data_IF_578503767360
#
_entry.id   IF_578503767360
#
_cell.length_a   1.000
_cell.length_b   1.000
_cell.length_c   1.000
_cell.angle_alpha   90.00
_cell.angle_beta   90.00
_cell.angle_gamma   90.00
#
_symmetry.space_group_name_H-M   'P 1'
#
loop_
_entity.id
_entity.type
_entity.pdbx_description
1 polymer ?
#
# COMPACT_ATOMS: atom_id res chain seq x y z
N UNK A 1 16.07 11.14 20.06
CA UNK A 1 15.34 10.16 20.92
C UNK A 1 13.44 10.39 20.09
N UNK A 2 12.94 9.17 19.63
CA UNK A 2 11.73 9.74 18.76
C UNK A 2 10.34 8.56 19.60
N UNK A 3 10.23 7.51 18.38
CA UNK A 3 9.41 6.20 19.12
C UNK A 3 10.00 5.57 20.03
N UNK A 4 9.29 4.59 20.16
CA UNK A 4 9.85 3.04 21.28
C UNK A 4 10.01 2.33 20.22
N UNK A 5 11.32 2.51 19.75
CA UNK A 5 11.64 1.53 18.07
C UNK A 5 12.20 0.35 19.00
N UNK A 6 13.39 0.29 19.95
CA UNK A 6 14.34 -0.69 20.58
C UNK A 6 13.72 -1.86 21.28
N UNK A 7 12.80 -2.76 20.57
CA UNK A 7 12.46 -4.10 20.52
C UNK A 7 13.74 -4.86 20.94
N UNK A 8 14.57 -4.98 22.51
CA UNK A 8 15.60 -5.28 23.16
C UNK A 8 15.88 -6.87 22.23
N UNK A 9 14.75 -7.96 22.68
CA UNK A 9 14.91 -9.51 22.31
C UNK A 9 14.53 -9.92 20.83
N UNK A 10 14.74 -8.90 19.79
CA UNK A 10 14.36 -8.72 18.93
C UNK A 10 14.28 -10.36 18.03
N UNK A 11 15.18 -11.42 17.99
CA UNK A 11 15.54 -12.21 17.67
C UNK A 11 14.53 -13.40 18.24
N UNK A 12 14.17 -13.13 19.65
CA UNK A 12 13.09 -13.83 19.78
C UNK A 12 11.64 -13.76 19.68
N UNK A 13 11.12 -12.15 18.94
CA UNK A 13 10.27 -11.95 19.09
C UNK A 13 9.67 -12.40 17.68
N UNK A 14 10.41 -12.19 16.86
CA UNK A 14 10.84 -12.09 15.36
C UNK A 14 9.53 -13.12 15.07
N UNK A 15 10.37 -14.22 15.39
CA UNK A 15 9.95 -15.50 14.92
C UNK A 15 8.15 -15.86 14.98
N UNK A 16 7.70 -15.21 16.40
CA UNK A 16 6.84 -15.42 16.95
C UNK A 16 5.88 -14.43 16.01
N UNK A 17 5.81 -13.34 16.52
CA UNK A 17 5.33 -12.04 15.68
C UNK A 17 4.93 -12.65 13.96
N UNK A 18 6.00 -13.05 13.12
CA UNK A 18 5.74 -13.10 11.68
C UNK A 18 5.39 -14.82 11.51
N UNK A 19 5.00 -15.28 12.41
CA UNK A 19 5.41 -16.80 12.24
C UNK A 19 6.10 -18.01 11.37
N UNK A 20 7.38 -17.36 11.68
CA UNK A 20 8.58 -17.91 11.09
C UNK A 20 9.12 -19.11 11.70
N UNK A 21 8.28 -19.75 12.70
CA UNK A 21 8.67 -21.20 13.11
C UNK A 21 8.00 -22.06 12.54
N UNK A 22 6.65 -21.55 11.50
CA UNK A 22 6.04 -22.23 10.81
C UNK A 22 6.15 -22.02 9.38
N UNK A 23 6.60 -20.83 8.53
CA UNK A 23 6.75 -20.33 7.25
C UNK A 23 7.18 -19.26 7.34
N UNK A 24 8.19 -19.03 6.40
CA UNK A 24 9.28 -18.26 5.90
C UNK A 24 8.97 -17.97 4.34
N UNK A 25 9.34 -16.57 3.24
CA UNK A 25 9.39 -15.18 4.18
C UNK A 25 7.93 -14.55 4.31
N UNK A 26 7.96 -14.19 5.59
CA UNK A 26 6.23 -13.25 5.66
C UNK A 26 6.19 -12.14 4.32
N UNK A 27 5.07 -11.44 4.21
CA UNK A 27 4.46 -10.61 3.82
C UNK A 27 4.89 -9.18 4.33
N UNK A 28 6.14 -8.70 4.51
CA UNK A 28 6.19 -7.05 5.25
C UNK A 28 6.07 -6.19 4.28
N UNK A 29 5.44 -4.70 4.34
CA UNK A 29 5.33 -3.50 3.51
C UNK A 29 5.78 -2.18 4.57
N UNK A 30 6.53 -1.63 4.00
CA UNK A 30 6.89 0.00 4.58
C UNK A 30 4.91 0.49 3.99
N UNK A 31 4.70 1.02 5.42
CA UNK A 31 3.98 1.72 5.28
C UNK A 31 3.28 3.14 5.06
N UNK A 32 4.48 4.19 4.29
CA UNK A 32 4.26 5.49 3.36
C UNK A 32 3.84 5.03 2.22
N UNK A 33 4.27 3.75 1.37
CA UNK A 33 4.34 3.29 0.40
C UNK A 33 2.52 3.54 0.18
N UNK A 34 2.54 2.10 0.90
CA UNK A 34 1.24 1.69 1.00
C UNK A 34 0.22 2.56 1.25
N UNK A 35 -0.02 3.27 1.92
CA UNK A 35 -1.00 4.51 2.09
C UNK A 35 -0.57 5.44 1.07
N UNK A 36 0.31 5.74 0.66
CA UNK A 36 0.16 6.43 -0.25
C UNK A 36 -0.37 6.25 -1.85
N UNK A 37 -0.07 5.14 -2.40
CA UNK A 37 -1.18 4.38 -2.91
C UNK A 37 -2.62 4.23 -2.88
N UNK A 38 -3.09 3.47 -1.76
CA UNK A 38 -4.20 3.09 -1.53
C UNK A 38 -4.70 3.89 -0.46
N UNK A 39 -4.71 5.04 -0.40
CA UNK A 39 -5.65 6.12 -0.06
C UNK A 39 -5.59 6.94 -1.06
N UNK A 40 -4.87 6.63 -1.88
CA UNK A 40 -4.84 7.32 -3.16
C UNK A 40 -4.01 8.92 -3.36
N UNK A 41 -2.97 9.56 -2.51
CA UNK A 41 -3.04 10.51 -2.17
C UNK A 41 -1.77 10.96 -3.50
N UNK A 42 -1.01 10.26 -4.18
CA UNK A 42 -0.37 10.14 -5.19
C UNK A 42 -1.40 10.96 -6.42
N UNK A 43 -2.91 11.04 -6.34
CA UNK A 43 -3.52 11.52 -7.33
C UNK A 43 -3.59 12.93 -7.33
N UNK A 44 -3.32 13.90 -5.99
CA UNK A 44 -3.15 15.04 -5.78
C UNK A 44 -1.47 15.21 -5.75
N UNK A 45 -0.37 15.48 -5.96
CA UNK A 45 0.63 15.73 -5.99
C UNK A 45 0.68 16.80 -6.63
N UNK A 46 1.90 17.33 -5.43
CA UNK A 46 2.29 18.83 -6.61
C UNK A 46 3.53 18.87 -6.23
N UNK A 47 4.40 18.35 -5.53
CA UNK A 47 5.98 18.16 -5.76
C UNK A 47 6.52 17.15 -7.01
N UNK A 48 6.92 18.13 -8.26
CA UNK A 48 7.57 17.46 -9.39
C UNK A 48 8.77 17.09 -8.38
N UNK A 49 8.88 15.97 -8.72
CA UNK A 49 10.39 14.91 -8.54
C UNK A 49 11.91 15.91 -9.08
N UNK A 50 11.66 16.85 -10.27
CA UNK A 50 12.58 17.47 -10.65
C UNK A 50 12.77 18.89 -9.86
N UNK A 51 12.04 19.19 -9.12
CA UNK A 51 12.71 20.26 -8.43
C UNK A 51 13.52 19.89 -6.97
N UNK A 52 13.74 18.03 -6.79
CA UNK A 52 14.39 17.52 -6.42
C UNK A 52 15.85 17.26 -6.66
N UNK A 53 15.73 17.29 -7.87
CA UNK A 53 17.14 16.83 -8.64
C UNK A 53 18.56 17.95 -8.11
N UNK A 54 19.33 17.15 -8.15
CA UNK A 54 20.59 18.28 -8.17
C UNK A 54 21.08 18.94 -9.74
N UNK A 55 21.34 20.00 -9.55
CA UNK A 55 21.08 21.30 -11.00
C UNK A 55 21.51 20.34 -12.38
N UNK A 56 22.71 19.32 -11.75
CA UNK A 56 23.77 18.95 -12.32
C UNK A 56 23.34 17.90 -13.46
N UNK A 57 22.15 17.25 -12.63
CA UNK A 57 21.88 16.03 -12.88
C UNK A 57 20.82 16.51 -14.06
N UNK A 58 20.44 15.35 -15.30
CA UNK A 58 20.45 15.40 -16.58
C UNK A 58 18.19 15.14 -16.07
N UNK A 59 17.31 16.18 -15.81
CA UNK A 59 15.84 15.88 -15.95
C UNK A 59 15.31 14.63 -16.77
N UNK A 60 15.66 14.88 -17.88
CA UNK A 60 14.76 13.93 -18.91
C UNK A 60 14.98 12.48 -18.56
N UNK A 61 16.30 11.87 -17.89
CA UNK A 61 16.19 10.68 -17.63
C UNK A 61 15.39 10.21 -16.38
N UNK A 62 14.82 11.05 -15.79
CA UNK A 62 14.44 10.95 -14.24
C UNK A 62 12.61 11.24 -14.32
N UNK A 63 11.92 10.27 -13.89
CA UNK A 63 10.37 10.82 -13.92
C UNK A 63 9.97 11.72 -13.05
N UNK A 64 8.94 12.34 -13.42
CA UNK A 64 8.49 13.62 -12.77
C UNK A 64 7.68 13.78 -11.63
N UNK A 65 6.67 12.27 -11.79
CA UNK A 65 6.05 11.73 -10.66
C UNK A 65 6.56 10.80 -9.70
N UNK A 66 6.35 11.11 -7.97
CA UNK A 66 7.03 10.34 -6.79
C UNK A 66 6.47 8.78 -7.06
N UNK A 67 5.03 8.56 -7.44
CA UNK A 67 4.71 7.12 -7.70
C UNK A 67 5.80 6.52 -8.55
N UNK A 68 6.18 6.73 -9.41
CA UNK A 68 7.27 6.22 -10.55
C UNK A 68 8.31 5.39 -9.92
N UNK A 69 9.14 6.40 -9.30
CA UNK A 69 10.08 5.96 -8.93
C UNK A 69 10.08 5.05 -7.47
N UNK A 70 8.46 4.82 -6.68
CA UNK A 70 8.08 3.68 -5.82
C UNK A 70 7.68 2.67 -6.73
N UNK A 71 7.12 2.37 -8.21
CA UNK A 71 6.66 1.37 -8.79
C UNK A 71 8.16 0.95 -9.32
N UNK A 72 9.13 1.68 -9.62
CA UNK A 72 10.19 0.88 -10.31
C UNK A 72 10.79 0.58 -9.22
N UNK A 73 11.13 0.74 -8.61
CA UNK A 73 11.68 0.52 -7.13
C UNK A 73 11.17 -0.82 -6.25
N UNK A 74 10.14 -1.15 -6.55
CA UNK A 74 9.24 -2.32 -6.35
C UNK A 74 9.57 -3.04 -7.16
N UNK A 75 10.07 -3.70 -8.45
CA UNK A 75 9.84 -4.13 -9.83
C UNK A 75 11.32 -4.76 -9.39
N UNK A 76 11.87 -3.24 -9.45
CA UNK A 76 13.67 -3.98 -9.17
C UNK A 76 13.87 -4.46 -7.41
N UNK A 77 13.07 -4.96 -7.10
CA UNK A 77 13.43 -5.63 -5.51
C UNK A 77 13.77 -4.70 -4.31
N UNK A 78 13.61 -3.18 -4.82
CA UNK A 78 14.06 -2.44 -3.35
C UNK A 78 13.02 -2.18 -2.33
N UNK A 79 11.87 -2.08 -3.00
CA UNK A 79 10.95 -2.00 -2.36
C UNK A 79 10.06 -3.06 -2.55
N UNK A 80 9.28 -3.45 -0.94
CA UNK A 80 8.24 -4.68 -0.96
C UNK A 80 6.62 -4.00 -1.64
N UNK A 81 5.90 -4.66 -2.40
CA UNK A 81 4.85 -4.45 -3.07
C UNK A 81 3.59 -5.19 -1.96
N UNK A 82 2.72 -4.56 -1.94
CA UNK A 82 1.46 -5.05 -1.01
C UNK A 82 0.07 -4.41 -1.78
N UNK A 83 -0.90 -5.18 -2.02
CA UNK A 83 -0.86 -6.55 -3.08
C UNK A 83 0.41 -6.35 -3.97
N UNK A 84 0.92 -7.63 -3.88
CA UNK A 84 2.60 -8.11 -4.84
C UNK A 84 1.82 -7.93 -6.13
N UNK A 85 0.88 -8.80 -6.92
CA UNK A 85 0.53 -9.04 -8.16
C UNK A 85 -0.88 -8.83 -8.63
N UNK A 86 -0.99 -8.45 -9.71
CA UNK A 86 -2.51 -8.21 -10.15
C UNK A 86 -3.38 -9.31 -10.31
N UNK A 87 -2.63 -10.31 -9.80
CA UNK A 87 -3.62 -11.59 -9.86
C UNK A 87 -3.53 -12.38 -8.75
N UNK A 88 -4.16 -12.99 -7.88
CA UNK A 88 -4.38 -14.37 -6.44
C UNK A 88 -3.09 -14.97 -7.12
N UNK A 89 -2.45 -15.05 -5.69
CA UNK A 89 -0.85 -15.47 -5.79
C UNK A 89 -0.94 -16.87 -6.06
N UNK A 90 -2.18 -17.70 -5.18
CA UNK A 90 -2.60 -19.05 -4.66
C UNK A 90 -2.74 -19.57 -5.89
N UNK A 91 -3.34 -18.84 -6.89
CA UNK A 91 -3.11 -19.41 -8.36
C UNK A 91 -2.47 -19.82 -9.31
N UNK A 92 -1.56 -19.18 -9.05
CA UNK A 92 0.08 -19.05 -9.89
C UNK A 92 0.58 -20.65 -10.30
N UNK A 93 0.84 -21.31 -8.80
CA UNK A 93 1.50 -22.47 -8.73
C UNK A 93 1.32 -23.35 -9.99
N UNK A 94 -0.80 -23.65 -9.78
CA UNK A 94 -1.56 -24.33 -10.70
C UNK A 94 -1.56 -24.15 -11.97
N UNK A 95 -1.39 -22.79 -12.28
CA UNK A 95 -0.69 -22.41 -13.43
C UNK A 95 0.04 -22.31 -14.43
N UNK A 96 1.51 -22.34 -13.73
CA UNK A 96 2.54 -22.76 -13.73
C UNK A 96 3.05 -24.70 -14.28
N UNK A 97 2.52 -25.32 -13.47
CA UNK A 97 2.12 -26.59 -13.65
C UNK A 97 1.13 -26.76 -15.33
N UNK A 98 0.05 -26.54 -14.79
CA UNK A 98 -0.69 -26.59 -16.33
C UNK A 98 0.19 -25.96 -17.39
N UNK A 99 1.31 -24.97 -17.64
CA UNK A 99 1.69 -24.49 -18.58
C UNK A 99 3.33 -25.17 -18.88
N UNK A 100 3.63 -26.61 -18.24
CA UNK A 100 5.25 -27.53 -17.94
C UNK A 100 5.73 -26.82 -17.26
N UNK A 101 5.88 -25.66 -16.61
CA UNK A 101 7.14 -25.03 -16.13
C UNK A 101 7.25 -24.68 -14.47
N UNK A 102 8.32 -24.87 -14.49
CA UNK A 102 8.80 -24.63 -12.57
C UNK A 102 8.21 -23.17 -12.11
N UNK A 103 7.37 -22.76 -11.08
CA UNK A 103 6.93 -21.79 -10.72
C UNK A 103 7.66 -20.44 -11.18
N UNK A 104 8.92 -20.45 -10.42
CA UNK A 104 9.86 -19.47 -11.01
C UNK A 104 9.87 -18.54 -12.07
N UNK A 105 9.95 -19.81 -12.88
CA UNK A 105 10.31 -19.15 -14.17
C UNK A 105 8.84 -19.23 -14.74
N UNK A 106 7.42 -19.71 -14.38
CA UNK A 106 6.63 -19.50 -14.80
C UNK A 106 6.16 -17.56 -14.98
N UNK A 107 6.38 -17.11 -13.55
CA UNK A 107 6.49 -15.77 -12.91
C UNK A 107 7.02 -15.07 -13.63
N UNK A 108 8.41 -15.07 -14.39
CA UNK A 108 9.60 -14.63 -14.62
C UNK A 108 9.02 -14.35 -16.08
N UNK A 109 8.90 -15.52 -16.68
CA UNK A 109 8.12 -15.32 -18.18
C UNK A 109 6.82 -14.83 -17.86
N UNK A 110 6.09 -14.62 -17.17
CA UNK A 110 4.70 -13.73 -17.22
C UNK A 110 4.83 -12.20 -16.81
N UNK A 111 6.10 -12.16 -16.23
CA UNK A 111 6.32 -10.58 -15.95
C UNK A 111 6.71 -9.81 -17.30
N UNK A 112 7.76 -10.96 -17.84
CA UNK A 112 8.42 -10.30 -19.13
C UNK A 112 7.52 -9.90 -20.15
N UNK A 113 6.36 -10.94 -20.14
CA UNK A 113 5.35 -10.95 -21.36
C UNK A 113 4.59 -9.84 -21.47
N UNK A 114 3.86 -9.34 -19.63
CA UNK A 114 3.32 -8.43 -19.47
C UNK A 114 1.84 -9.63 -18.84
N UNK A 115 1.85 -10.57 -18.98
CA UNK A 115 0.99 -11.71 -18.48
C UNK A 115 0.64 -11.29 -17.12
N UNK A 116 1.42 -11.38 -16.33
CA UNK A 116 1.56 -11.05 -14.72
C UNK A 116 1.97 -9.61 -14.69
N UNK A 117 1.42 -8.89 -13.78
CA UNK A 117 2.01 -7.25 -13.83
C UNK A 117 2.06 -7.11 -12.02
N UNK A 118 2.88 -6.29 -11.88
CA UNK A 118 2.93 -5.93 -9.94
C UNK A 118 1.49 -4.54 -9.84
N UNK A 119 1.04 -5.15 -8.91
CA UNK A 119 -0.39 -4.42 -8.62
C UNK A 119 -0.38 -3.17 -8.32
N UNK A 120 0.77 -2.52 -8.29
CA UNK A 120 0.92 -0.86 -8.14
C UNK A 120 0.52 -0.24 -9.40
N UNK A 121 1.05 -0.79 -10.16
CA UNK A 121 0.63 -0.67 -11.27
C UNK A 121 -0.59 -0.25 -12.23
N UNK A 122 -1.63 -0.82 -11.25
CA UNK A 122 -3.24 -0.77 -11.50
C UNK A 122 -3.72 -0.24 -10.04
N UNK A 123 -3.28 0.36 -9.15
CA UNK A 123 -4.01 0.59 -7.91
C UNK A 123 -5.15 1.11 -7.85
N UNK A 124 -6.21 1.66 -8.45
CA UNK A 124 -7.84 1.78 -8.70
C UNK A 124 -8.36 0.52 -9.36
N UNK A 125 -7.53 -0.87 -9.97
CA UNK A 125 -8.26 -2.03 -10.43
C UNK A 125 -8.77 -2.77 -8.50
N UNK A 126 -9.92 -3.15 -8.76
CA UNK A 126 -10.94 -3.88 -7.73
C UNK A 126 -10.14 -5.08 -7.07
N UNK A 127 -9.49 -5.48 -8.12
CA UNK A 127 -7.82 -6.97 -7.73
C UNK A 127 -7.06 -6.46 -6.94
N UNK A 128 -6.52 -4.92 -6.99
CA UNK A 128 -4.78 -4.32 -6.48
C UNK A 128 -5.12 -3.76 -5.10
N UNK A 129 -6.21 -3.51 -4.58
CA UNK A 129 -6.23 -2.95 -3.20
C UNK A 129 -6.77 -3.51 -2.00
N UNK A 130 -6.24 -3.16 -0.81
CA UNK A 130 -6.48 -3.95 0.26
C UNK A 130 -7.67 -3.84 0.54
N UNK A 131 -8.71 -4.81 0.93
CA UNK A 131 -10.30 -5.56 1.14
C UNK A 131 -10.56 -5.64 2.91
N UNK A 132 -9.20 -5.40 3.47
CA UNK A 132 -9.71 -5.76 5.02
C UNK A 132 -8.24 -5.19 5.68
N UNK A 133 -8.69 -4.88 6.49
CA UNK A 133 -8.00 -3.78 7.64
C UNK A 133 -7.85 -4.16 9.20
N UNK A 134 -7.23 -4.97 9.74
CA UNK A 134 -7.11 -5.19 10.84
C UNK A 134 -6.37 -3.51 11.63
N UNK A 135 -7.24 -3.05 12.56
CA UNK A 135 -6.11 -1.70 13.29
C UNK A 135 -6.06 -2.43 15.00
N UNK A 136 -4.74 -2.36 15.66
CA UNK A 136 -4.82 -3.08 17.19
C UNK A 136 -3.54 -2.32 17.42
N UNK A 137 -3.93 -1.42 18.79
CA UNK A 137 -2.92 -1.28 19.34
C UNK A 137 -2.50 0.80 18.38
N UNK A 138 -3.20 1.08 17.50
CA UNK A 138 -3.35 2.45 16.94
C UNK A 138 -4.44 2.82 16.08
N UNK A 139 -4.46 4.24 16.57
CA UNK A 139 -5.37 5.26 16.40
C UNK A 139 -4.79 5.73 15.08
N UNK A 140 -4.80 4.82 13.90
CA UNK A 140 -4.78 5.03 12.75
C UNK A 140 -5.47 6.44 11.87
N UNK A 141 -6.68 6.38 12.12
CA UNK A 141 -7.69 7.65 11.43
C UNK A 141 -7.73 8.72 12.64
N UNK A 142 -7.14 8.51 13.52
CA UNK A 142 -7.30 10.10 14.70
C UNK A 142 -5.58 10.34 15.05
N UNK A 143 -4.43 9.80 14.44
CA UNK A 143 -3.43 10.70 14.80
C UNK A 143 -2.02 10.25 13.48
N UNK A 144 -2.20 8.98 13.27
CA UNK A 144 -0.61 8.76 12.58
C UNK A 144 -1.22 8.75 11.12
N UNK A 145 -2.42 8.65 10.46
CA UNK A 145 -2.92 9.05 8.92
C UNK A 145 -2.63 10.39 8.79
N UNK A 146 -1.83 10.42 7.81
CA UNK A 146 -1.26 11.64 7.10
C UNK A 146 -2.52 11.59 5.66
N UNK A 147 -2.55 13.07 5.60
CA UNK A 147 -4.28 12.93 4.88
C UNK A 147 -5.17 12.33 4.77
N UNK A 148 -5.14 12.38 6.61
CA UNK A 148 -7.06 11.78 6.87
C UNK A 148 -8.22 12.38 5.97
N UNK A 149 -8.32 12.84 5.08
CA UNK A 149 -9.54 13.00 4.20
C UNK A 149 -9.30 12.07 3.17
N UNK A 150 -8.42 12.18 2.30
CA UNK A 150 -8.20 10.76 1.50
C UNK A 150 -8.54 9.75 2.11
N UNK A 151 -7.34 9.11 3.19
CA UNK A 151 -8.08 8.09 3.83
C UNK A 151 -9.83 7.67 4.02
N UNK A 152 -10.30 8.95 4.50
CA UNK A 152 -11.76 9.14 4.57
C UNK A 152 -12.45 8.54 2.75
N UNK A 153 -12.04 9.27 2.21
CA UNK A 153 -12.57 9.00 0.83
C UNK A 153 -12.29 8.10 0.14
N UNK A 154 -10.89 7.67 0.05
CA UNK A 154 -10.46 6.12 -0.91
C UNK A 154 -10.53 5.39 0.04
N UNK A 155 -9.95 5.37 1.15
CA UNK A 155 -10.42 3.76 1.49
C UNK A 155 -11.70 3.25 2.43
N UNK A 156 -11.97 4.14 3.22
CA UNK A 156 -13.31 4.01 3.81
C UNK A 156 -14.82 4.56 2.79
N UNK A 157 -14.76 5.64 1.77
CA UNK A 157 -15.64 5.63 1.48
C UNK A 157 -16.80 6.66 2.20
N UNK A 158 -16.25 6.98 2.95
CA UNK A 158 -17.15 8.56 3.65
C UNK A 158 -17.04 9.76 3.49
N UNK A 159 -17.99 9.97 3.93
CA UNK A 159 -18.08 11.83 3.62
C UNK A 159 -16.22 12.23 4.04
N UNK A 160 -16.04 13.17 3.40
CA UNK A 160 -14.72 13.76 3.46
C UNK A 160 -14.48 15.06 3.20
N UNK A 161 -14.03 15.95 3.87
CA UNK A 161 -12.91 17.24 3.42
C UNK A 161 -12.25 17.60 2.49
N UNK A 162 -11.83 16.58 1.47
CA UNK A 162 -10.28 17.19 0.01
C UNK A 162 -11.06 17.81 -0.19
N UNK A 163 -10.14 19.27 -0.47
CA UNK A 163 -11.08 20.46 -1.40
C UNK A 163 -10.28 20.49 -2.86
N UNK A 164 -9.29 20.14 -2.83
CA UNK A 164 -8.30 19.89 -4.27
C UNK A 164 -8.93 19.04 -5.00
N UNK A 165 -8.69 19.58 -6.50
CA UNK A 165 -8.89 18.42 -7.60
C UNK A 165 -8.19 17.91 -7.18
N UNK A 166 -8.00 16.74 -8.02
CA UNK A 166 -6.63 15.63 -8.60
C UNK A 166 -5.91 16.09 -9.63
N UNK A 167 -5.06 15.47 -10.02
CA UNK A 167 -3.95 15.88 -11.24
C UNK A 167 -4.58 15.72 -12.82
N UNK A 168 -5.85 14.77 -12.66
CA UNK A 168 -6.76 14.71 -14.10
C UNK A 168 -7.32 15.96 -14.31
N UNK A 169 -8.14 16.64 -12.82
CA UNK A 169 -8.58 17.92 -13.10
C UNK A 169 -7.89 19.15 -13.33
N UNK A 170 -6.85 18.98 -12.41
CA UNK A 170 -6.23 20.31 -11.87
C UNK A 170 -4.97 20.43 -12.99
N UNK A 171 -4.57 19.36 -13.92
CA UNK A 171 -2.98 19.45 -14.14
C UNK A 171 -1.86 19.15 -13.22
N UNK A 172 -1.22 18.86 -14.13
CA UNK A 172 0.26 18.37 -13.37
C UNK A 172 0.88 17.29 -13.59
N UNK A 173 2.05 17.07 -12.99
CA UNK A 173 3.22 15.82 -13.69
C UNK A 173 2.41 14.57 -13.33
N UNK A 174 1.56 14.08 -14.20
CA UNK A 174 0.83 12.58 -14.56
C UNK A 174 1.95 11.63 -14.42
N UNK A 175 2.01 10.67 -13.33
CA UNK A 175 2.42 9.12 -13.32
C UNK A 175 2.32 8.71 -14.81
N UNK A 176 3.32 8.13 -14.60
CA UNK A 176 3.61 6.93 -16.07
C UNK A 176 4.23 5.63 -15.94
N UNK A 177 4.28 5.16 -14.91
CA UNK A 177 3.96 3.73 -14.70
C UNK A 177 2.75 3.35 -13.97
N UNK A 178 2.05 3.45 -13.94
CA UNK A 178 0.43 3.61 -13.50
C UNK A 178 -0.50 3.73 -14.39
N UNK A 179 -1.86 2.93 -14.29
CA UNK A 179 -2.82 3.10 -15.18
C UNK A 179 -3.91 3.74 -14.97
N UNK A 180 -3.77 5.16 -15.45
CA UNK A 180 -4.39 6.57 -14.74
C UNK A 180 -6.01 6.37 -14.99
N UNK A 181 -7.09 6.10 -13.99
CA UNK A 181 -8.21 6.36 -14.19
C UNK A 181 -9.12 7.54 -13.71
N UNK A 182 -9.60 8.29 -14.51
CA UNK A 182 -10.46 9.19 -14.20
C UNK A 182 -10.75 10.34 -13.10
N UNK A 183 -11.36 8.70 -12.99
CA UNK A 183 -12.40 8.53 -11.82
C UNK A 183 -11.90 7.63 -10.94
N UNK A 184 -10.98 7.42 -9.79
CA UNK A 184 -10.41 6.77 -9.03
C UNK A 184 -11.33 6.36 -7.86
N UNK A 185 -11.05 5.00 -7.80
CA UNK A 185 -11.36 3.98 -7.16
C UNK A 185 -12.16 4.31 -5.44
N UNK A 186 -13.15 4.90 -4.71
CA UNK A 186 -13.27 5.15 -3.71
C UNK A 186 -13.94 4.32 -2.91
N UNK A 187 -13.57 4.24 -1.11
CA UNK A 187 -13.89 2.94 -0.29
C UNK A 187 -13.44 1.18 -0.88
N UNK A 188 -12.26 1.54 -1.06
CA UNK A 188 -11.26 -0.03 -1.35
C UNK A 188 -11.18 -0.62 -0.53
N UNK A 189 -11.69 -0.25 1.04
CA UNK A 189 -11.89 -1.42 2.24
C UNK A 189 -13.38 -1.75 2.41
N UNK A 190 -13.64 -3.07 2.45
CA UNK A 190 -14.52 -4.05 2.52
C UNK A 190 -14.86 -4.47 3.84
N UNK A 191 -13.82 -4.29 4.68
CA UNK A 191 -13.91 -4.58 6.37
C UNK A 191 -12.89 -3.72 7.00
N UNK A 192 -13.17 -3.11 8.16
CA UNK A 192 -12.37 -2.67 9.30
C UNK A 192 -12.60 -2.47 10.58
N UNK A 193 -11.76 -3.45 10.79
CA UNK A 193 -11.92 -4.33 12.04
C UNK A 193 -10.58 -3.55 13.23
N UNK A 194 -11.27 -3.10 14.37
CA UNK A 194 -10.53 -2.49 15.05
C UNK A 194 -10.55 -2.56 16.26
N UNK A 195 -9.35 -3.05 17.19
CA UNK A 195 -9.20 -3.71 18.44
C UNK A 195 -8.87 -2.47 19.21
N UNK A 196 -9.49 -2.00 20.30
CA UNK A 196 -9.26 -1.25 21.25
C UNK A 196 -10.02 -0.89 22.52
N UNK A 197 -9.25 -0.30 23.81
CA UNK A 197 -10.31 -0.63 25.13
C UNK A 197 -10.71 0.62 25.39
N UNK A 198 -11.10 1.52 24.80
CA UNK A 198 -11.46 3.17 24.70
C UNK A 198 -12.65 3.61 23.04
N UNK A 199 -13.23 3.81 23.08
CA UNK A 199 -14.10 4.31 21.23
C UNK A 199 -12.97 5.17 21.09
N UNK A 200 -11.75 5.37 20.39
CA UNK A 200 -11.18 5.94 19.76
C UNK A 200 -11.79 6.62 18.06
N UNK A 201 -11.37 7.31 17.82
CA UNK A 201 -11.41 7.52 16.01
C UNK A 201 -11.10 6.94 15.28
N UNK A 202 -10.61 5.68 15.61
CA UNK A 202 -10.50 5.17 14.18
C UNK A 202 -11.76 3.71 14.60
N UNK A 203 -12.01 3.88 15.69
CA UNK A 203 -12.77 2.55 16.09
C UNK A 203 -14.45 3.07 15.83
N UNK A 204 -14.70 4.67 15.95
CA UNK A 204 -15.74 5.90 15.26
C UNK A 204 -16.03 5.47 13.87
N UNK A 205 -14.83 4.94 12.93
CA UNK A 205 -14.70 5.17 11.56
C UNK A 205 -15.06 3.01 11.09
N UNK A 206 -15.18 2.88 11.85
CA UNK A 206 -14.86 0.67 11.67
C UNK A 206 -16.17 0.07 11.31
N UNK A 207 -15.84 -0.70 10.82
CA UNK A 207 -17.65 -1.66 10.99
C UNK A 207 -17.37 -2.33 12.06
N UNK A 208 -16.27 -3.24 12.52
CA UNK A 208 -16.47 -3.57 13.96
C UNK A 208 -15.41 -3.51 14.90
N UNK A 209 -16.05 -3.04 16.30
CA UNK A 209 -14.98 -2.91 17.13
C UNK A 209 -15.19 -3.97 18.01
N UNK A 210 -13.99 -4.27 18.19
CA UNK A 210 -13.99 -5.56 19.72
C UNK A 210 -13.26 -4.39 20.75
N UNK A 211 -13.85 -4.83 22.00
CA UNK A 211 -13.10 -4.79 23.26
C UNK A 211 -11.70 -5.63 23.77
N UNK A 212 -10.87 -4.54 24.02
CA UNK A 212 -9.53 -5.04 24.47
C UNK A 212 -9.35 -4.82 25.62
N UNK A 213 -8.51 -5.96 26.22
CA UNK A 213 -7.68 -6.04 27.94
C UNK A 213 -7.39 -4.39 27.95
N UNK A 214 -7.29 -4.06 28.73
CA UNK A 214 -6.05 -2.65 29.52
C UNK A 214 -4.99 -3.71 29.61
N UNK A 215 -3.89 -2.64 29.80
CA UNK A 215 -2.38 -3.30 30.11
C UNK A 215 -2.45 -3.40 31.66
N UNK A 216 -3.35 -3.45 32.27
CA UNK A 216 -3.83 -3.95 33.43
C UNK A 216 -4.44 -5.46 33.93
N UNK A 217 -4.94 -5.77 32.85
CA UNK A 217 -5.99 -6.59 32.77
C UNK A 217 -5.50 -7.91 31.41
#
# INVERSE_FOLDING_TARGET
YVGQEKLRPQTGWAPLAFGLDWSRPPRQMNGTSFFYLHSSQWRHEKLSMHEVLSPLADASRFAEHALDYNIQAERLGWLPSAPQLNRNPLRIAAEAEAAGLPVADYVVRELKSGGLRFASESPDDPQNFPRNMFIWRSNLLGSSGKGHEYMLKYLLGAKNGVMNDDLGKAGGPRPTEVDWVDDGAEGKLDLVTTLDFRMSSTCMYSDIVLPTATWYE
#
